data_IF_196837848840
#
_entry.id   IF_196837848840
#
_cell.length_a   1.000
_cell.length_b   1.000
_cell.length_c   1.000
_cell.angle_alpha   90.00
_cell.angle_beta   90.00
_cell.angle_gamma   90.00
#
_symmetry.space_group_name_H-M   'P 1'
#
loop_
_entity.id
_entity.type
_entity.pdbx_description
1 polymer ?
#
# COMPACT_ATOMS: atom_id res chain seq x y z
N UNK A 1 -41.10 18.19 -29.60
CA UNK A 1 -39.87 18.11 -29.19
C UNK A 1 -39.07 18.32 -28.43
N UNK A 2 -38.59 18.20 -27.14
CA UNK A 2 -37.36 18.46 -26.24
C UNK A 2 -36.34 18.48 -27.00
N UNK A 3 -35.44 19.09 -27.63
CA UNK A 3 -33.88 19.03 -27.75
C UNK A 3 -33.18 19.31 -26.35
N UNK A 4 -32.86 17.96 -25.57
CA UNK A 4 -31.70 17.71 -24.63
C UNK A 4 -30.49 18.25 -25.16
N UNK A 5 -30.33 19.70 -25.01
CA UNK A 5 -28.79 20.69 -25.22
C UNK A 5 -27.40 19.87 -24.80
N UNK A 6 -26.90 19.00 -24.94
CA UNK A 6 -25.52 18.75 -24.52
C UNK A 6 -24.82 19.87 -24.17
N UNK A 7 -24.69 19.60 -22.84
CA UNK A 7 -23.83 20.97 -22.10
C UNK A 7 -22.42 20.25 -21.54
N UNK A 8 -20.90 20.70 -22.35
CA UNK A 8 -19.90 20.36 -22.03
C UNK A 8 -19.78 20.19 -20.10
N UNK A 9 -19.03 19.04 -19.60
CA UNK A 9 -18.48 18.81 -18.61
C UNK A 9 -19.66 18.05 -17.90
N UNK A 10 -21.13 18.48 -18.15
CA UNK A 10 -22.14 17.10 -17.66
C UNK A 10 -22.75 16.18 -18.38
N UNK A 11 -23.00 15.04 -16.84
CA UNK A 11 -23.36 13.91 -17.79
C UNK A 11 -24.55 14.14 -18.29
N UNK A 12 -25.20 13.24 -19.36
CA UNK A 12 -26.34 13.39 -19.64
C UNK A 12 -27.30 12.57 -19.09
N UNK A 13 -26.14 11.48 -18.44
CA UNK A 13 -27.26 11.02 -17.09
C UNK A 13 -26.78 11.11 -15.99
N UNK A 14 -27.22 12.15 -14.64
CA UNK A 14 -26.59 12.62 -13.71
C UNK A 14 -26.41 11.61 -12.81
N UNK A 15 -27.60 9.95 -13.11
CA UNK A 15 -27.71 9.10 -12.11
C UNK A 15 -26.80 8.02 -13.04
N UNK A 16 -26.37 8.48 -13.76
CA UNK A 16 -25.29 7.31 -14.35
C UNK A 16 -23.94 6.82 -13.16
N UNK A 17 -23.66 5.88 -13.71
CA UNK A 17 -22.56 5.39 -12.81
C UNK A 17 -21.22 6.15 -12.38
N UNK A 18 -21.05 6.44 -11.38
CA UNK A 18 -20.23 7.53 -11.07
C UNK A 18 -18.78 6.82 -11.66
N UNK A 19 -17.94 8.15 -11.99
CA UNK A 19 -16.71 8.05 -12.46
C UNK A 19 -15.97 7.23 -11.16
N UNK A 20 -14.87 6.42 -11.00
CA UNK A 20 -14.03 5.77 -9.99
C UNK A 20 -15.05 4.66 -9.61
N UNK A 21 -16.09 3.91 -10.42
CA UNK A 21 -17.25 2.99 -9.47
C UNK A 21 -16.29 1.79 -9.78
N UNK A 22 -15.67 0.95 -9.19
CA UNK A 22 -15.02 0.07 -9.32
C UNK A 22 -16.03 -1.03 -10.16
N UNK A 23 -15.78 -1.85 -10.79
CA UNK A 23 -15.98 -2.65 -11.81
C UNK A 23 -16.55 -3.63 -10.83
N UNK A 24 -17.53 -4.47 -10.49
CA UNK A 24 -17.72 -5.55 -9.84
C UNK A 24 -17.16 -6.97 -10.04
N UNK A 25 -17.16 -7.46 -11.77
CA UNK A 25 -16.15 -8.00 -11.84
C UNK A 25 -14.84 -8.45 -11.55
N UNK A 26 -14.35 -6.86 -11.72
CA UNK A 26 -12.69 -6.48 -11.37
C UNK A 26 -12.74 -6.87 -9.44
N UNK A 27 -13.83 -6.56 -8.84
CA UNK A 27 -13.76 -6.85 -7.33
C UNK A 27 -13.55 -8.34 -7.17
N UNK A 28 -15.17 -8.49 -7.86
CA UNK A 28 -14.47 -10.46 -7.52
C UNK A 28 -13.17 -11.24 -8.05
N UNK A 29 -12.52 -10.64 -9.27
CA UNK A 29 -11.39 -11.15 -9.22
C UNK A 29 -10.58 -11.15 -8.59
N UNK A 30 -10.31 -9.43 -7.77
CA UNK A 30 -9.17 -9.51 -6.53
C UNK A 30 -9.89 -10.32 -5.35
N UNK A 31 -10.98 -10.07 -5.04
CA UNK A 31 -11.55 -11.02 -3.61
C UNK A 31 -10.96 -13.12 -4.25
N UNK A 32 -11.44 -13.07 -4.98
CA UNK A 32 -10.75 -14.95 -5.76
C UNK A 32 -9.14 -14.81 -5.70
N UNK A 33 -8.84 -14.08 -6.08
CA UNK A 33 -7.16 -14.13 -5.83
C UNK A 33 -6.55 -13.94 -4.56
N UNK A 34 -7.20 -13.42 -3.83
CA UNK A 34 -6.94 -12.82 -2.15
C UNK A 34 -7.01 -14.35 -2.01
N UNK A 35 -8.62 -14.84 -1.25
CA UNK A 35 -8.21 -16.49 -0.77
C UNK A 35 -7.50 -17.08 -1.29
N UNK A 36 -7.55 -17.39 -2.72
CA UNK A 36 -6.84 -18.50 -3.19
C UNK A 36 -5.53 -18.28 -2.67
N UNK A 37 -4.72 -16.97 -2.94
CA UNK A 37 -3.31 -16.36 -2.14
C UNK A 37 -3.57 -17.01 -0.39
N UNK A 38 -4.67 -16.52 0.26
CA UNK A 38 -4.25 -17.21 1.58
C UNK A 38 -4.58 -18.64 1.87
N UNK A 39 -5.18 -19.07 0.62
CA UNK A 39 -5.00 -20.91 1.07
C UNK A 39 -3.56 -21.46 0.43
N UNK A 40 -2.88 -20.62 -0.68
CA UNK A 40 -1.69 -21.42 -0.63
C UNK A 40 -0.35 -20.74 0.66
N UNK A 41 -0.43 -20.09 0.84
CA UNK A 41 0.12 -19.68 2.11
C UNK A 41 0.09 -20.40 3.94
N UNK A 42 -1.04 -20.65 3.76
CA UNK A 42 -1.87 -21.65 4.59
C UNK A 42 -1.10 -23.32 4.60
N UNK A 43 -0.89 -23.78 3.24
CA UNK A 43 -0.54 -24.80 3.15
C UNK A 43 1.34 -25.15 3.11
N UNK A 44 1.30 -25.89 4.08
CA UNK A 44 3.00 -26.20 4.36
C UNK A 44 3.51 -26.94 3.70
N UNK A 45 3.19 -26.91 2.47
CA UNK A 45 3.85 -27.36 1.06
C UNK A 45 4.18 -26.57 0.18
N UNK A 46 3.45 -25.54 -0.11
CA UNK A 46 3.66 -24.50 -0.93
C UNK A 46 3.80 -23.22 -0.75
N UNK A 47 3.45 -22.60 0.32
CA UNK A 47 3.85 -21.51 1.12
C UNK A 47 5.01 -20.50 1.01
N UNK A 48 5.06 -19.36 1.16
CA UNK A 48 5.84 -18.52 0.85
C UNK A 48 7.50 -18.81 1.43
N UNK A 49 7.24 -19.17 3.16
CA UNK A 49 8.22 -19.57 4.11
C UNK A 49 9.05 -20.85 3.83
N UNK A 50 8.07 -21.66 3.47
CA UNK A 50 8.84 -23.10 2.56
C UNK A 50 9.46 -22.31 1.02
N UNK A 51 9.00 -21.63 0.37
CA UNK A 51 10.32 -21.13 -0.97
C UNK A 51 11.31 -20.20 -0.70
N UNK A 52 10.94 -19.28 0.57
CA UNK A 52 11.91 -18.41 1.28
C UNK A 52 13.11 -19.05 1.92
N UNK A 53 12.59 -20.63 2.92
CA UNK A 53 14.01 -21.13 2.92
C UNK A 53 14.93 -21.66 1.89
N UNK A 54 14.23 -22.20 0.96
CA UNK A 54 14.95 -22.78 -0.18
C UNK A 54 15.73 -21.45 -1.15
N UNK A 55 15.38 -20.55 -1.10
CA UNK A 55 15.25 -19.32 -1.95
C UNK A 55 15.39 -18.14 -1.01
N UNK A 56 16.40 -17.75 -0.12
CA UNK A 56 16.67 -16.89 0.76
C UNK A 56 16.80 -15.60 0.02
N UNK A 57 18.25 -15.36 -0.56
CA UNK A 57 18.75 -14.53 -1.45
C UNK A 57 17.55 -14.12 -2.42
N UNK A 58 16.64 -14.24 -2.84
CA UNK A 58 15.50 -14.17 -4.17
C UNK A 58 14.77 -13.08 -3.06
N UNK A 59 14.31 -14.23 -1.75
CA UNK A 59 13.48 -13.65 -1.03
C UNK A 59 13.62 -12.31 -0.46
N UNK A 60 14.56 -11.85 -0.17
CA UNK A 60 15.47 -10.63 0.45
C UNK A 60 15.44 -9.81 -0.39
N UNK A 61 15.94 -9.83 -1.98
CA UNK A 61 15.54 -8.88 -3.24
C UNK A 61 14.15 -8.87 -3.41
N UNK A 62 13.43 -9.73 -3.22
CA UNK A 62 11.45 -9.07 -3.22
C UNK A 62 11.46 -8.37 -1.84
N UNK A 63 12.00 -8.63 -0.98
CA UNK A 63 11.53 -8.04 0.31
C UNK A 63 12.35 -5.89 0.37
N UNK A 64 13.39 -6.08 -0.87
CA UNK A 64 13.60 -4.85 -0.28
C UNK A 64 12.88 -3.91 -1.49
N UNK A 65 12.58 -4.80 -2.38
CA UNK A 65 11.13 -4.10 -3.70
C UNK A 65 10.14 -3.25 -2.85
N UNK A 66 9.80 -4.11 -1.48
CA UNK A 66 8.49 -3.40 -0.40
C UNK A 66 8.59 -2.63 -0.22
N UNK A 67 9.98 -2.01 1.06
CA UNK A 67 10.18 -1.36 1.23
C UNK A 67 9.90 0.14 0.32
N UNK A 68 9.10 1.18 0.94
CA UNK A 68 9.11 2.42 -0.22
C UNK A 68 10.64 3.13 -0.04
N UNK A 69 11.45 3.18 -0.97
CA UNK A 69 12.21 3.94 -1.39
C UNK A 69 12.51 5.74 -0.83
N UNK A 70 11.12 6.08 -0.39
CA UNK A 70 10.89 7.47 -0.18
C UNK A 70 10.29 7.03 1.39
N UNK A 71 10.89 6.88 1.91
CA UNK A 71 10.42 7.22 3.71
C UNK A 71 10.07 8.64 3.79
N UNK A 72 8.39 9.14 3.96
CA UNK A 72 8.38 10.24 4.70
C UNK A 72 8.23 10.35 5.76
N UNK A 73 9.69 10.65 6.42
CA UNK A 73 9.54 10.51 7.87
C UNK A 73 8.71 11.72 8.36
N UNK A 74 7.81 11.47 9.10
CA UNK A 74 6.83 12.58 9.60
C UNK A 74 7.09 11.95 11.12
N UNK A 75 8.29 13.31 11.48
CA UNK A 75 8.48 13.54 12.76
C UNK A 75 7.66 14.04 13.89
N UNK A 76 6.78 13.70 15.00
CA UNK A 76 5.99 14.25 15.74
C UNK A 76 6.66 13.77 16.89
N UNK A 77 7.80 13.11 17.00
CA UNK A 77 8.66 13.60 18.39
C UNK A 77 9.08 15.03 18.67
N UNK A 78 8.78 14.98 20.05
CA UNK A 78 9.64 16.61 20.37
C UNK A 78 11.23 15.84 21.09
N UNK A 79 12.40 16.73 20.43
CA UNK A 79 13.13 16.27 20.68
C UNK A 79 13.88 16.72 21.81
N UNK A 80 13.64 16.13 22.87
CA UNK A 80 14.24 16.62 24.25
C UNK A 80 15.95 16.88 23.95
N UNK A 81 16.22 18.31 23.59
CA UNK A 81 18.01 18.65 23.50
C UNK A 81 18.27 18.65 25.17
N UNK A 82 19.11 17.78 25.53
CA UNK A 82 20.13 17.51 26.40
C UNK A 82 21.06 18.29 26.92
N UNK A 83 20.81 19.57 27.17
CA UNK A 83 22.66 20.20 27.00
C UNK A 83 23.51 19.83 28.14
N UNK A 84 24.27 19.13 27.91
CA UNK A 84 25.48 18.72 28.90
C UNK A 84 26.11 19.82 29.23
N UNK A 85 25.99 21.01 30.30
CA UNK A 85 26.41 21.55 30.88
C UNK A 85 28.24 21.22 30.77
N UNK A 86 29.30 22.36 30.34
CA UNK A 86 30.29 21.50 30.65
C UNK A 86 31.53 21.97 32.20
N UNK A 87 31.73 20.72 32.92
CA UNK A 87 32.22 21.03 34.02
C UNK A 87 33.10 21.74 34.53
N UNK A 88 33.39 22.74 34.87
CA UNK A 88 33.98 23.54 35.27
C UNK A 88 35.20 23.19 36.14
N UNK A 89 35.97 22.30 35.58
CA UNK A 89 37.48 22.31 36.27
C UNK A 89 38.25 23.41 36.51
N UNK A 90 38.40 23.75 37.63
CA UNK A 90 39.31 24.62 38.30
C UNK A 90 40.92 24.04 37.68
N UNK A 91 41.94 24.46 37.35
CA UNK A 91 43.26 24.62 37.30
C UNK A 91 43.89 25.66 37.96
#
# INVERSE_FOLDING_TARGET
MARHKFEAGKSGNPKGRPRGASNKTNKLIKEVFADAFYELQNDPKVNLVKWAKDNPGDFYKLGIRLVPTQMTIVTDIPQVIIFKLPENGRD
#
